data_IF_002938077370
#
_entry.id   IF_002938077370
#
_cell.length_a   1.000
_cell.length_b   1.000
_cell.length_c   1.000
_cell.angle_alpha   90.00
_cell.angle_beta   90.00
_cell.angle_gamma   90.00
#
_symmetry.space_group_name_H-M   'P 1'
#
loop_
_entity.id
_entity.type
_entity.pdbx_description
1 polymer ?
#
# COMPACT_ATOMS: atom_id res chain seq x y z
N UNK A 1 -31.16 8.21 7.87
CA UNK A 1 -29.90 8.12 7.82
C UNK A 1 -29.62 8.24 9.06
N UNK A 2 -29.21 7.62 9.96
CA UNK A 2 -28.74 7.73 11.48
C UNK A 2 -27.22 8.79 11.17
N UNK A 3 -27.08 10.19 11.41
CA UNK A 3 -25.71 11.05 11.46
C UNK A 3 -24.71 9.94 12.40
N UNK A 4 -23.75 10.28 11.79
CA UNK A 4 -22.92 9.88 12.71
C UNK A 4 -22.27 10.86 13.40
N UNK A 5 -22.29 10.67 14.27
CA UNK A 5 -20.90 11.36 15.84
C UNK A 5 -19.72 11.66 15.24
N UNK A 6 -19.39 13.12 15.34
CA UNK A 6 -17.91 13.44 14.79
C UNK A 6 -16.68 12.44 15.59
N UNK A 7 -16.94 11.68 16.57
CA UNK A 7 -16.41 11.22 17.36
C UNK A 7 -16.21 9.81 16.44
N UNK A 8 -17.34 9.80 16.20
CA UNK A 8 -17.14 7.93 15.44
C UNK A 8 -16.74 8.04 14.04
N UNK A 9 -16.78 9.51 13.48
CA UNK A 9 -16.19 9.38 12.21
C UNK A 9 -14.85 9.32 12.19
N UNK A 10 -14.32 10.26 13.62
CA UNK A 10 -13.03 10.28 13.80
C UNK A 10 -12.34 8.76 14.47
N UNK A 11 -13.29 8.17 14.92
CA UNK A 11 -12.77 6.98 15.47
C UNK A 11 -12.60 5.48 14.17
N UNK A 12 -13.12 6.16 13.19
CA UNK A 12 -13.72 5.32 12.19
C UNK A 12 -12.29 5.14 10.94
N UNK A 13 -11.88 6.87 11.07
CA UNK A 13 -10.99 6.90 10.14
C UNK A 13 -9.71 6.89 10.50
N UNK A 14 -9.19 6.24 12.12
CA UNK A 14 -8.21 6.27 12.88
C UNK A 14 -8.40 4.48 12.72
N UNK A 15 -9.20 4.19 12.57
CA UNK A 15 -9.37 2.60 12.65
C UNK A 15 -8.69 2.19 11.40
N UNK A 16 -9.31 2.63 9.95
CA UNK A 16 -8.84 2.61 8.46
C UNK A 16 -8.21 2.88 8.31
N UNK A 17 -7.34 3.89 8.93
CA UNK A 17 -5.88 4.41 8.66
C UNK A 17 -5.12 3.51 9.01
N UNK A 18 -5.50 2.93 10.03
CA UNK A 18 -4.36 1.92 10.54
C UNK A 18 -4.31 0.25 9.95
N UNK A 19 -5.52 0.46 9.47
CA UNK A 19 -5.75 -0.89 8.64
C UNK A 19 -4.83 -1.12 7.26
N UNK A 20 -4.80 0.36 6.72
CA UNK A 20 -4.03 0.30 5.57
C UNK A 20 -2.79 0.38 5.86
N UNK A 21 -2.43 1.07 6.45
CA UNK A 21 -0.68 0.85 6.79
C UNK A 21 -0.51 -0.55 7.16
N UNK A 22 -0.98 -1.29 7.98
CA UNK A 22 -1.05 -2.98 8.41
C UNK A 22 -0.90 -3.30 6.16
N UNK A 23 -1.91 -3.41 6.12
CA UNK A 23 -1.78 -3.83 4.54
C UNK A 23 -0.41 -3.06 3.63
N UNK A 24 -0.05 -1.92 3.80
CA UNK A 24 1.01 -1.19 3.29
C UNK A 24 2.18 -2.36 3.63
N UNK A 25 2.36 -2.37 5.15
CA UNK A 25 3.46 -3.09 5.66
C UNK A 25 3.95 -4.65 5.15
N UNK A 26 2.66 -5.19 4.60
CA UNK A 26 2.68 -6.63 4.22
C UNK A 26 2.78 -6.44 2.73
N UNK A 27 2.61 -5.65 2.13
CA UNK A 27 2.76 -5.47 0.80
C UNK A 27 4.05 -5.27 0.45
N UNK A 28 4.63 -4.90 1.28
CA UNK A 28 6.51 -4.23 1.25
C UNK A 28 6.74 -5.51 1.74
N UNK A 29 6.79 -6.09 2.59
CA UNK A 29 7.22 -7.69 2.95
C UNK A 29 7.15 -8.44 2.07
N UNK A 30 5.88 -8.59 1.17
CA UNK A 30 5.58 -9.19 0.04
C UNK A 30 6.81 -9.21 -1.21
N UNK A 31 6.69 -7.82 -1.57
CA UNK A 31 7.66 -7.35 -2.31
C UNK A 31 9.07 -7.58 -2.53
N UNK A 32 9.90 -7.12 -1.15
CA UNK A 32 11.08 -7.77 -0.86
C UNK A 32 11.15 -9.29 -0.95
N UNK A 33 10.39 -10.13 -0.36
CA UNK A 33 10.86 -11.21 -0.68
C UNK A 33 10.39 -11.99 -1.87
N UNK A 34 9.83 -11.53 -2.68
CA UNK A 34 9.44 -11.97 -4.21
C UNK A 34 10.67 -11.18 -4.97
N UNK A 35 11.19 -10.15 -4.40
CA UNK A 35 12.43 -9.39 -5.43
C UNK A 35 13.79 -10.61 -5.10
N UNK A 36 13.70 -11.26 -3.30
CA UNK A 36 15.20 -11.77 -3.19
C UNK A 36 15.10 -13.09 -3.80
N UNK A 37 14.09 -13.70 -4.15
CA UNK A 37 13.57 -15.22 -4.60
C UNK A 37 13.80 -14.87 -6.11
N UNK A 38 13.28 -14.01 -6.97
CA UNK A 38 13.65 -13.49 -8.03
C UNK A 38 15.19 -13.33 -8.58
N UNK A 39 16.13 -12.77 -7.64
CA UNK A 39 18.19 -12.32 -7.82
C UNK A 39 18.14 -13.63 -7.46
N UNK A 40 17.98 -14.34 -6.61
CA UNK A 40 17.92 -16.10 -6.45
C UNK A 40 18.38 -16.68 -7.99
N UNK A 41 16.96 -16.36 -8.27
CA UNK A 41 16.98 -17.51 -9.55
C UNK A 41 17.67 -16.91 -10.28
N UNK A 42 17.95 -15.92 -10.95
CA UNK A 42 18.76 -14.91 -11.59
C UNK A 42 20.23 -15.77 -11.66
N UNK A 43 20.36 -15.62 -10.53
CA UNK A 43 21.80 -15.99 -10.13
C UNK A 43 22.12 -17.46 -10.26
N UNK A 44 20.89 -18.64 -10.34
CA UNK A 44 21.17 -20.07 -10.14
C UNK A 44 20.93 -20.47 -12.13
N UNK A 45 21.11 -19.21 -12.90
CA UNK A 45 21.40 -19.29 -14.43
C UNK A 45 20.40 -20.25 -15.56
N UNK A 46 19.73 -21.10 -14.69
CA UNK A 46 18.65 -22.21 -15.33
C UNK A 46 17.50 -22.55 -13.99
N UNK A 47 16.80 -21.69 -13.51
CA UNK A 47 15.38 -21.73 -12.72
C UNK A 47 14.03 -22.06 -13.74
N UNK A 48 13.41 -23.44 -12.95
CA UNK A 48 12.76 -23.79 -13.84
C UNK A 48 11.03 -22.73 -13.86
N UNK A 49 11.26 -21.74 -13.15
CA UNK A 49 10.07 -21.54 -12.54
C UNK A 49 10.35 -19.64 -12.80
N UNK A 50 11.61 -19.12 -13.23
CA UNK A 50 12.23 -17.79 -13.45
C UNK A 50 10.82 -16.86 -14.06
N UNK A 51 10.31 -17.46 -14.95
CA UNK A 51 9.34 -16.75 -16.09
C UNK A 51 8.04 -16.51 -14.77
N UNK A 52 7.40 -17.30 -13.89
CA UNK A 52 6.78 -17.40 -13.24
C UNK A 52 6.54 -16.21 -12.01
N UNK A 53 7.94 -16.56 -11.35
CA UNK A 53 8.47 -15.31 -10.38
C UNK A 53 8.62 -13.83 -11.12
N UNK A 54 9.13 -13.88 -11.93
CA UNK A 54 9.24 -12.40 -12.82
C UNK A 54 7.86 -11.87 -13.06
N UNK A 55 6.31 -12.90 -13.68
CA UNK A 55 5.26 -12.08 -14.17
C UNK A 55 4.96 -12.10 -12.44
N UNK A 56 5.14 -12.60 -11.21
CA UNK A 56 4.39 -12.20 -9.75
C UNK A 56 5.49 -11.02 -9.34
N UNK A 57 6.64 -10.50 -9.69
CA UNK A 57 7.03 -9.90 -9.46
C UNK A 57 6.91 -8.35 -10.40
N UNK A 58 6.12 -8.67 -10.75
CA UNK A 58 5.53 -7.29 -12.04
C UNK A 58 4.68 -6.87 -11.32
N UNK A 59 3.48 -8.10 -10.72
CA UNK A 59 2.08 -7.83 -10.26
C UNK A 59 2.11 -6.89 -8.82
N UNK A 60 3.19 -7.43 -7.96
CA UNK A 60 3.43 -7.01 -6.60
C UNK A 60 4.24 -5.38 -6.99
N UNK A 61 4.86 -5.51 -7.76
CA UNK A 61 5.56 -3.99 -8.12
C UNK A 61 4.59 -2.71 -8.27
N UNK A 62 3.73 -3.61 -8.87
CA UNK A 62 2.61 -2.75 -10.05
C UNK A 62 1.73 -2.08 -8.76
N UNK A 63 1.06 -3.39 -7.77
CA UNK A 63 0.50 -3.28 -6.91
C UNK A 63 0.67 -2.12 -5.85
N UNK A 64 2.49 -2.24 -5.06
CA UNK A 64 2.74 -1.65 -4.50
C UNK A 64 3.12 -0.37 -4.67
N UNK A 65 3.31 0.25 -5.75
CA UNK A 65 3.48 1.11 -6.78
C UNK A 65 2.30 2.28 -6.43
N UNK A 66 1.32 2.14 -6.66
CA UNK A 66 -0.50 2.45 -6.92
C UNK A 66 -0.49 2.89 -5.31
N UNK A 67 -0.05 1.35 -4.54
CA UNK A 67 -0.21 1.89 -3.04
C UNK A 67 0.43 3.10 -2.37
N UNK A 68 1.74 3.25 -2.81
CA UNK A 68 2.86 3.74 -1.80
C UNK A 68 2.36 5.86 -2.71
N UNK A 69 1.93 5.89 -3.87
CA UNK A 69 1.12 6.62 -4.32
C UNK A 69 0.28 7.33 -3.22
N UNK A 70 -0.62 6.64 -3.42
CA UNK A 70 -2.03 6.55 -2.76
C UNK A 70 -1.63 7.18 -0.66
N UNK A 71 -0.59 6.72 -0.36
CA UNK A 71 0.03 6.99 0.63
C UNK A 71 0.83 8.24 1.06
N UNK A 72 1.13 8.66 -0.06
CA UNK A 72 1.84 9.92 -0.43
C UNK A 72 1.45 11.24 0.15
N UNK A 73 2.02 12.24 1.33
CA UNK A 73 1.27 13.03 1.86
C UNK A 73 0.46 14.09 0.41
N UNK A 74 1.04 13.69 -0.36
CA UNK A 74 0.44 14.78 -1.78
C UNK A 74 -0.39 14.28 -2.69
N UNK A 75 -0.96 13.04 -1.90
CA UNK A 75 -2.24 12.39 -2.21
C UNK A 75 -2.97 11.73 -1.56
N UNK A 76 -2.69 12.14 -0.28
CA UNK A 76 -3.35 11.11 0.83
C UNK A 76 -4.75 12.23 0.74
N UNK A 77 -5.41 11.71 0.82
CA UNK A 77 -7.33 12.53 0.76
C UNK A 77 -7.49 13.25 2.04
N UNK A 78 -6.62 12.77 3.31
CA UNK A 78 -7.20 13.61 4.50
C UNK A 78 -5.91 14.56 4.79
N UNK A 79 -4.75 14.63 4.00
CA UNK A 79 -4.07 15.71 4.00
C UNK A 79 -4.52 17.06 3.28
N UNK A 80 -5.18 16.60 2.31
CA UNK A 80 -5.78 17.99 1.75
C UNK A 80 -7.17 18.04 2.35
N UNK A 81 -7.72 17.56 3.42
CA UNK A 81 -8.30 18.59 4.46
C UNK A 81 -8.17 19.52 5.46
N UNK A 82 -6.57 19.25 5.03
CA UNK A 82 -5.87 20.10 6.28
C UNK A 82 -5.97 21.71 5.89
N UNK A 83 -5.91 21.43 4.30
CA UNK A 83 -6.09 23.03 3.80
C UNK A 83 -7.31 23.93 4.02
N UNK A 84 -8.23 23.25 4.10
CA UNK A 84 -9.32 24.02 4.37
C UNK A 84 -9.57 24.44 5.43
N UNK A 85 -9.18 25.57 6.02
CA UNK A 85 -9.70 26.68 7.12
C UNK A 85 -11.34 26.25 6.99
N UNK A 86 -12.05 26.08 7.65
CA UNK A 86 -13.46 26.30 7.83
C UNK A 86 -13.70 27.59 8.01
N UNK A 87 -14.25 27.79 7.40
CA UNK A 87 -15.06 29.30 7.38
C UNK A 87 -15.96 29.37 8.09
N UNK A 88 -16.44 30.33 9.69
CA UNK A 88 -17.02 29.81 10.36
C UNK A 88 -18.59 30.52 10.13
#
# INVERSE_FOLDING_TARGET
MKKLDAKMLEELSESEYKELVAVYCRLSDLKTSITQMHDDYVTQATPPELNKVQAIRLIVDEVFDDLDRYLRPECDPDSAYRTVEREE
#
